data_IF_641021959629
#
_entry.id   IF_641021959629
#
_cell.length_a   1.000
_cell.length_b   1.000
_cell.length_c   1.000
_cell.angle_alpha   90.00
_cell.angle_beta   90.00
_cell.angle_gamma   90.00
#
_symmetry.space_group_name_H-M   'P 1'
#
loop_
_entity.id
_entity.type
_entity.pdbx_description
1 polymer ?
#
# COMPACT_ATOMS: atom_id res chain seq x y z
N UNK A 1 -11.65 8.03 -10.57
CA UNK A 1 -11.38 7.02 -9.30
C UNK A 1 -11.80 7.98 -7.88
N UNK A 2 -12.17 7.57 -6.83
CA UNK A 2 -12.28 8.02 -5.22
C UNK A 2 -11.80 7.47 -4.59
N UNK A 3 -11.69 7.95 -3.68
CA UNK A 3 -11.68 7.36 -1.98
C UNK A 3 -12.69 6.86 -1.58
N UNK A 4 -12.97 5.52 -1.15
CA UNK A 4 -13.78 4.63 -0.82
C UNK A 4 -14.84 5.04 0.73
N UNK A 5 -13.44 5.67 1.52
CA UNK A 5 -14.02 5.07 2.88
C UNK A 5 -12.82 6.14 3.64
N UNK A 6 -13.60 6.46 5.05
CA UNK A 6 -12.41 7.39 6.11
C UNK A 6 -13.35 8.57 6.05
N UNK A 7 -12.28 9.81 6.61
CA UNK A 7 -13.03 11.35 6.20
C UNK A 7 -13.35 12.12 4.78
N UNK A 8 -11.96 11.24 4.13
CA UNK A 8 -12.26 11.77 2.76
C UNK A 8 -13.40 10.69 1.74
N UNK A 9 -13.77 10.11 1.89
CA UNK A 9 -15.24 9.30 1.72
C UNK A 9 -15.84 9.69 0.55
N UNK A 10 -15.63 9.07 -0.49
CA UNK A 10 -16.45 10.06 -1.96
C UNK A 10 -15.71 11.22 -2.78
N UNK A 11 -14.35 11.62 -2.02
CA UNK A 11 -13.61 12.47 -2.52
C UNK A 11 -13.24 11.99 -4.06
N UNK A 12 -13.19 12.23 -4.89
CA UNK A 12 -12.67 12.23 -6.59
C UNK A 12 -11.01 12.28 -6.47
N UNK A 13 -10.23 11.47 -6.62
CA UNK A 13 -9.22 11.28 -7.16
C UNK A 13 -8.78 11.16 -8.86
N UNK A 14 -7.30 12.34 -8.85
CA UNK A 14 -7.10 11.77 -10.89
C UNK A 14 -6.54 10.88 -11.07
N UNK A 15 -6.34 10.36 -12.42
CA UNK A 15 -5.83 8.72 -12.57
C UNK A 15 -5.28 9.29 -13.67
N UNK A 16 -3.85 8.43 -13.84
CA UNK A 16 -2.85 8.36 -14.79
C UNK A 16 -3.56 7.61 -15.85
N UNK A 17 -3.68 8.47 -17.09
CA UNK A 17 -3.90 8.10 -18.17
C UNK A 17 -2.81 7.26 -19.04
N UNK A 18 -3.06 5.60 -18.40
CA UNK A 18 -2.01 4.55 -19.16
C UNK A 18 -2.72 3.57 -19.48
N UNK A 19 -3.26 3.20 -20.46
CA UNK A 19 -4.23 2.37 -21.10
C UNK A 19 -3.84 0.49 -20.33
N UNK A 20 -2.18 0.36 -19.76
CA UNK A 20 -1.95 -0.51 -19.35
C UNK A 20 -1.68 -0.83 -17.93
N UNK A 21 -2.40 -0.01 -17.17
CA UNK A 21 -3.12 0.28 -15.38
C UNK A 21 -4.02 -0.04 -15.29
N UNK A 22 -4.80 -0.90 -14.96
CA UNK A 22 -6.24 -1.39 -14.41
C UNK A 22 -6.71 -0.64 -13.19
N UNK A 23 -7.01 0.13 -12.47
CA UNK A 23 -6.66 0.99 -11.29
C UNK A 23 -7.23 -0.36 -10.14
N UNK A 24 -7.19 -0.42 -9.30
CA UNK A 24 -7.54 -1.44 -8.16
C UNK A 24 -9.01 -0.83 -7.52
N UNK A 25 -9.76 -1.88 -8.56
CA UNK A 25 -11.33 -1.36 -8.30
C UNK A 25 -11.72 -0.73 -7.00
N UNK A 26 -12.79 0.24 -6.73
CA UNK A 26 -12.93 0.60 -5.55
C UNK A 26 -13.49 -0.78 -4.56
N UNK A 27 -14.42 -1.60 -4.74
CA UNK A 27 -14.83 -2.80 -4.76
C UNK A 27 -13.47 -3.43 -3.52
N UNK A 28 -11.88 -3.50 -4.74
CA UNK A 28 -10.86 -4.36 -4.18
C UNK A 28 -10.50 -3.65 -3.00
N UNK A 29 -10.30 -2.02 -2.95
CA UNK A 29 -9.71 -1.00 -2.20
C UNK A 29 -10.31 -1.26 -1.00
N UNK A 30 -11.91 -1.84 -0.64
CA UNK A 30 -13.04 -1.25 0.21
C UNK A 30 -12.63 -2.59 0.96
N UNK A 31 -12.22 -4.10 0.52
CA UNK A 31 -12.23 -5.25 0.79
C UNK A 31 -10.66 -5.16 1.55
N UNK A 32 -9.76 -4.78 0.87
CA UNK A 32 -8.34 -4.66 1.22
C UNK A 32 -8.29 -4.08 2.38
N UNK A 33 -8.98 -2.81 2.95
CA UNK A 33 -8.90 -2.29 4.17
C UNK A 33 -10.15 -2.83 5.18
N UNK A 34 -10.88 -3.70 4.43
CA UNK A 34 -11.73 -4.27 5.66
C UNK A 34 -10.74 -5.45 6.26
N UNK A 35 -9.93 -6.09 5.17
CA UNK A 35 -9.08 -6.80 5.93
C UNK A 35 -8.17 -6.35 7.13
N UNK A 36 -7.74 -5.37 6.56
CA UNK A 36 -6.86 -4.48 7.66
C UNK A 36 -7.76 -4.49 9.30
N UNK A 37 -8.51 -3.96 9.49
CA UNK A 37 -9.56 -3.97 10.32
C UNK A 37 -9.42 -4.89 11.60
N UNK A 38 -9.06 -6.06 11.17
CA UNK A 38 -8.66 -7.35 12.15
C UNK A 38 -7.40 -6.94 12.61
N UNK A 39 -6.53 -5.91 12.11
CA UNK A 39 -5.10 -5.85 12.80
C UNK A 39 -4.76 -4.47 13.16
N UNK A 40 -6.29 -3.96 13.62
CA UNK A 40 -6.35 -2.62 14.05
C UNK A 40 -5.57 -1.89 13.01
N UNK A 41 -5.30 -1.79 11.59
CA UNK A 41 -4.87 -0.62 10.89
C UNK A 41 -5.96 -0.30 9.72
N UNK A 42 -5.65 0.84 9.49
CA UNK A 42 -4.50 1.80 9.24
C UNK A 42 -4.23 2.83 10.21
N UNK A 43 -5.37 2.92 11.02
CA UNK A 43 -5.42 3.84 12.39
C UNK A 43 -4.21 4.39 13.15
N UNK A 44 -3.74 5.25 13.19
CA UNK A 44 -2.41 5.80 13.66
C UNK A 44 -1.02 5.35 12.84
N UNK A 45 -0.93 4.50 11.90
CA UNK A 45 -0.51 3.95 11.40
C UNK A 45 0.76 5.12 10.21
N UNK A 46 1.86 4.09 10.22
CA UNK A 46 3.43 4.38 9.31
C UNK A 46 3.06 4.08 7.74
N UNK A 47 2.45 4.39 7.29
CA UNK A 47 2.28 3.90 5.59
C UNK A 47 3.23 3.89 4.51
N UNK A 48 3.49 2.67 3.90
CA UNK A 48 4.98 2.65 2.40
C UNK A 48 3.69 2.03 1.55
N UNK A 49 3.74 2.79 0.40
CA UNK A 49 2.84 2.42 -0.67
C UNK A 49 4.01 2.60 -2.29
N UNK A 50 4.28 1.22 -2.09
CA UNK A 50 5.11 0.70 -2.84
C UNK A 50 4.03 0.67 -4.51
N UNK A 51 4.83 1.40 -5.77
CA UNK A 51 4.18 1.43 -7.19
C UNK A 51 2.70 2.20 -7.04
N UNK A 52 2.92 3.33 -6.43
CA UNK A 52 1.94 4.26 -5.69
C UNK A 52 1.21 4.29 -7.09
N UNK A 53 0.87 4.62 -8.25
CA UNK A 53 0.50 5.18 -9.34
C UNK A 53 -0.37 6.41 -8.90
N UNK A 54 -1.46 6.02 -8.78
CA UNK A 54 -2.53 7.42 -8.97
C UNK A 54 -2.40 7.82 -6.99
N UNK A 55 -1.85 7.19 -6.29
CA UNK A 55 -1.62 7.07 -4.73
C UNK A 55 -3.02 6.71 -3.82
N UNK A 56 -3.70 6.21 -4.85
CA UNK A 56 -5.25 5.27 -4.41
C UNK A 56 -4.99 4.50 -3.04
N UNK A 57 -4.17 3.74 -2.87
CA UNK A 57 -4.10 3.16 -1.32
C UNK A 57 -3.51 3.71 -0.39
N UNK A 58 -2.36 4.44 -0.84
CA UNK A 58 -1.65 5.32 0.12
C UNK A 58 -2.89 6.92 0.81
N UNK A 59 -3.44 7.03 -0.48
CA UNK A 59 -4.54 8.42 0.52
C UNK A 59 -5.62 7.62 0.50
N UNK A 60 -6.38 6.36 0.51
CA UNK A 60 -7.07 5.42 1.31
C UNK A 60 -6.68 5.55 2.74
N UNK A 61 -5.77 4.70 2.83
CA UNK A 61 -4.91 4.66 3.93
C UNK A 61 -5.29 6.10 5.04
N UNK A 62 -4.45 7.13 4.65
CA UNK A 62 -4.29 8.91 5.00
C UNK A 62 -5.91 8.86 5.32
N UNK A 63 -7.37 8.47 4.61
CA UNK A 63 -8.30 8.96 4.68
C UNK A 63 -8.75 8.10 6.26
N UNK A 64 -8.68 6.65 6.16
CA UNK A 64 -8.74 5.95 7.31
C UNK A 64 -8.40 5.97 8.59
N UNK A 65 -7.18 7.17 8.70
CA UNK A 65 -6.30 7.56 9.97
C UNK A 65 -5.12 7.11 10.17
N UNK A 66 -4.62 6.46 8.90
CA UNK A 66 -3.30 6.47 8.73
C UNK A 66 -2.38 8.02 9.31
N UNK A 67 -1.17 7.70 10.15
CA UNK A 67 -0.63 8.98 10.55
C UNK A 67 0.05 9.62 9.38
N UNK A 68 0.79 8.97 8.73
CA UNK A 68 1.75 9.50 7.29
C UNK A 68 1.57 8.73 6.51
N UNK A 69 1.80 8.72 5.25
CA UNK A 69 2.11 7.96 3.99
C UNK A 69 3.29 8.08 3.61
N UNK A 70 3.98 7.37 3.07
CA UNK A 70 5.17 7.51 2.02
C UNK A 70 4.54 7.06 0.88
N UNK A 71 4.66 7.52 -0.49
CA UNK A 71 4.27 6.83 -1.79
C UNK A 71 5.56 7.18 -2.76
N UNK A 72 6.03 5.41 -3.26
CA UNK A 72 7.08 5.19 -4.11
C UNK A 72 6.08 5.24 -5.81
N UNK A 73 6.56 5.75 -6.33
CA UNK A 73 6.78 5.43 -7.97
C UNK A 73 7.91 5.82 -9.00
N UNK A 74 7.99 4.95 -9.69
CA UNK A 74 9.47 5.27 -10.65
C UNK A 74 8.52 6.55 -11.55
N UNK A 75 7.10 6.48 -12.20
CA UNK A 75 7.17 7.26 -13.38
C UNK A 75 6.48 8.61 -12.51
N UNK A 76 7.02 9.25 -13.37
CA UNK A 76 7.07 11.27 -13.13
C UNK A 76 5.78 11.26 -13.30
N UNK A 77 5.26 11.06 -13.95
CA UNK A 77 3.22 11.12 -14.45
C UNK A 77 2.51 11.17 -13.14
N UNK A 78 2.56 9.15 -12.89
CA UNK A 78 2.26 9.06 -11.33
C UNK A 78 2.46 9.90 -10.14
N UNK A 79 4.23 10.58 -9.81
CA UNK A 79 4.46 11.36 -8.85
C UNK A 79 3.46 12.55 -9.09
N UNK A 80 3.32 13.61 -10.06
CA UNK A 80 2.77 14.62 -9.93
C UNK A 80 1.38 14.39 -10.09
N UNK A 81 0.72 13.48 -10.46
CA UNK A 81 -1.32 12.68 -10.30
C UNK A 81 -0.78 12.35 -8.78
N UNK A 82 -0.10 12.00 -8.10
CA UNK A 82 -0.45 11.45 -6.51
C UNK A 82 -0.15 13.01 -5.62
N UNK A 83 0.61 13.89 -5.91
CA UNK A 83 1.02 15.63 -5.61
C UNK A 83 -0.13 16.03 -5.71
N UNK A 84 -0.74 16.49 -7.29
CA UNK A 84 -2.27 16.73 -6.98
C UNK A 84 -3.05 16.18 -6.19
N UNK A 85 -3.51 15.45 -6.20
CA UNK A 85 -4.63 14.42 -5.19
C UNK A 85 -4.40 14.87 -3.84
N UNK A 86 -2.93 14.87 -3.12
CA UNK A 86 -2.46 15.29 -1.86
C UNK A 86 -3.00 16.51 -1.88
N UNK A 87 -2.80 17.60 -2.90
CA UNK A 87 -3.31 18.97 -2.43
C UNK A 87 -4.81 19.02 -3.10
N UNK A 88 -5.30 18.29 -3.91
CA UNK A 88 -6.68 18.85 -3.80
C UNK A 88 -7.53 18.06 -2.67
N UNK A 89 -7.35 17.30 -1.74
CA UNK A 89 -7.36 17.17 -0.52
C UNK A 89 -7.01 17.30 0.56
N UNK A 90 -5.84 18.42 0.90
CA UNK A 90 -5.31 19.18 2.20
C UNK A 90 -4.64 17.83 2.67
N UNK A 91 -4.22 17.43 2.10
CA UNK A 91 -3.52 16.50 3.33
C UNK A 91 -1.79 15.93 2.98
N UNK A 92 -1.62 17.03 1.98
CA UNK A 92 0.27 17.31 1.83
C UNK A 92 0.90 17.03 2.70
N UNK A 93 0.74 17.61 4.00
CA UNK A 93 1.30 17.37 5.43
C UNK A 93 1.96 16.29 5.66
N UNK A 94 0.52 15.28 5.75
CA UNK A 94 0.62 14.02 6.41
C UNK A 94 1.26 12.90 5.03
N UNK A 95 1.85 13.25 3.90
CA UNK A 95 2.15 12.31 3.35
C UNK A 95 3.51 12.96 2.72
N UNK A 96 4.34 11.84 2.03
CA UNK A 96 5.64 11.92 1.31
C UNK A 96 5.65 11.67 -0.70
N UNK A 97 6.00 11.79 -1.18
CA UNK A 97 5.84 11.09 -2.73
C UNK A 97 8.14 11.25 -2.77
N UNK A 98 7.86 9.95 -3.16
CA UNK A 98 9.21 9.68 -3.96
C UNK A 98 9.03 9.76 -4.90
N UNK A 99 10.28 9.99 -6.13
CA UNK A 99 10.03 9.31 -7.74
C UNK A 99 11.66 8.06 -7.22
N UNK A 100 11.11 7.39 -7.39
CA UNK A 100 12.34 5.99 -7.13
C UNK A 100 12.13 4.97 -8.14
N UNK A 101 12.39 3.73 -8.86
CA UNK A 101 12.61 2.31 -8.58
C UNK A 101 12.37 2.25 -7.10
N UNK A 102 11.05 1.07 -7.45
CA UNK A 102 10.94 0.47 -5.94
C UNK A 102 12.55 -0.24 -4.84
N UNK A 103 12.79 -0.98 -5.58
CA UNK A 103 13.58 -1.61 -5.17
C UNK A 103 15.64 -0.89 -4.72
N UNK A 104 15.38 0.27 -5.99
CA UNK A 104 16.15 1.57 -5.35
C UNK A 104 15.82 2.20 -4.17
N UNK A 105 14.86 2.09 -4.20
CA UNK A 105 14.12 2.66 -2.60
C UNK A 105 14.19 1.69 -1.39
N UNK A 106 13.64 1.03 -1.34
CA UNK A 106 14.23 -0.30 -0.22
C UNK A 106 15.36 -0.48 0.04
N UNK A 107 16.43 -0.75 -0.83
CA UNK A 107 18.04 -0.46 -0.62
C UNK A 107 18.68 0.58 0.19
N UNK A 108 17.79 1.76 -0.34
CA UNK A 108 18.40 2.91 0.49
C UNK A 108 17.48 3.10 1.56
N UNK A 109 16.31 2.91 2.32
CA UNK A 109 15.18 3.25 3.28
C UNK A 109 14.97 1.98 3.96
N UNK A 110 15.43 1.77 4.81
CA UNK A 110 15.10 0.60 5.89
C UNK A 110 14.19 0.78 7.15
N UNK A 111 13.79 2.39 7.18
CA UNK A 111 12.88 2.63 8.05
C UNK A 111 11.68 1.95 8.53
N UNK A 112 11.43 1.04 9.54
CA UNK A 112 9.86 0.20 9.53
C UNK A 112 8.95 1.23 9.49
N UNK A 113 7.97 0.64 9.04
CA UNK A 113 6.83 0.95 8.83
C UNK A 113 5.58 -0.33 9.11
N UNK A 114 4.12 0.37 9.95
CA UNK A 114 3.26 -0.49 10.33
C UNK A 114 2.76 -0.84 9.17
N UNK A 115 2.69 -0.56 8.04
CA UNK A 115 2.04 -1.00 6.68
C UNK A 115 2.71 -0.91 5.26
N UNK A 116 2.74 -1.58 4.68
CA UNK A 116 2.73 -1.62 3.11
C UNK A 116 2.36 -2.20 2.09
N UNK A 117 2.00 -1.68 1.25
CA UNK A 117 0.92 -1.82 -0.01
C UNK A 117 1.79 -2.56 -0.99
N UNK A 118 2.03 -3.44 -2.30
CA UNK A 118 2.55 -3.30 -2.90
C UNK A 118 1.69 -3.84 -4.37
N UNK A 119 1.43 -2.95 -5.59
CA UNK A 119 0.51 -3.02 -6.22
C UNK A 119 1.03 -2.91 -7.46
N UNK A 120 2.47 -4.14 -7.58
CA UNK A 120 3.20 -3.94 -9.12
C UNK A 120 2.69 -4.12 -10.49
N UNK A 121 2.73 -3.97 -11.48
CA UNK A 121 2.08 -4.21 -13.05
C UNK A 121 2.18 -5.91 -12.71
N UNK A 122 1.38 -6.48 -13.31
CA UNK A 122 0.99 -8.17 -13.59
C UNK A 122 2.48 -8.82 -13.68
N UNK A 123 3.28 -8.20 -14.61
CA UNK A 123 4.22 -8.80 -15.15
C UNK A 123 5.83 -9.04 -14.10
N UNK A 124 5.06 -8.35 -13.04
CA UNK A 124 6.75 -8.14 -11.93
C UNK A 124 6.81 -9.73 -10.93
N UNK A 125 8.03 -10.04 -11.76
CA UNK A 125 9.10 -11.24 -11.02
C UNK A 125 9.99 -10.78 -9.99
N UNK A 126 9.90 -9.19 -9.72
CA UNK A 126 10.56 -8.98 -8.18
C UNK A 126 10.44 -9.21 -7.10
N UNK A 127 8.80 -10.04 -6.55
CA UNK A 127 8.42 -10.68 -5.06
C UNK A 127 9.21 -10.93 -4.23
N UNK A 128 10.64 -11.19 -4.45
CA UNK A 128 11.57 -11.49 -3.50
C UNK A 128 12.13 -10.85 -3.03
N UNK A 129 12.75 -9.81 -3.68
CA UNK A 129 13.57 -8.81 -3.25
C UNK A 129 12.36 -8.04 -2.51
N UNK A 130 11.01 -7.65 -2.94
CA UNK A 130 10.39 -6.83 -2.13
C UNK A 130 10.16 -7.71 -0.80
N UNK A 131 10.18 -8.70 -0.71
CA UNK A 131 9.89 -9.28 0.83
C UNK A 131 10.94 -9.88 1.33
N UNK A 132 12.43 -9.79 0.83
CA UNK A 132 13.05 -9.46 1.46
C UNK A 132 13.81 -8.01 2.07
N UNK A 133 13.25 -7.35 1.29
CA UNK A 133 13.80 -5.89 2.09
C UNK A 133 12.89 -4.60 2.54
N UNK A 134 11.71 -5.22 2.05
CA UNK A 134 10.54 -4.30 2.78
C UNK A 134 10.63 -4.56 4.57
N UNK A 135 10.82 -3.54 5.07
CA UNK A 135 10.67 -3.39 6.62
C UNK A 135 9.13 -2.82 6.93
N UNK A 136 8.53 -4.09 6.78
CA UNK A 136 7.08 -3.49 7.73
C UNK A 136 6.41 -4.55 8.18
N UNK A 137 5.32 -4.50 9.31
CA UNK A 137 4.57 -5.36 10.72
C UNK A 137 3.98 -6.24 9.59
N UNK A 138 3.19 -5.20 8.46
CA UNK A 138 1.78 -6.09 7.56
C UNK A 138 1.91 -5.51 5.89
N UNK A 139 1.89 -6.44 4.97
CA UNK A 139 2.29 -6.33 3.84
C UNK A 139 1.04 -6.83 3.21
N UNK A 140 0.55 -5.82 2.17
CA UNK A 140 -0.55 -6.32 1.12
C UNK A 140 0.15 -6.36 -0.22
N UNK A 141 -0.24 -7.14 -0.93
CA UNK A 141 0.09 -7.98 -2.30
C UNK A 141 -1.00 -7.96 -3.03
N UNK A 142 -0.72 -7.01 -4.09
CA UNK A 142 -1.88 -7.45 -5.15
C UNK A 142 -1.21 -7.51 -6.59
N UNK A 143 -1.56 -8.81 -6.76
CA UNK A 143 -1.10 -9.58 -7.92
C UNK A 143 -2.11 -10.14 -9.00
N UNK A 144 -1.77 -11.22 -10.08
CA UNK A 144 -2.53 -12.21 -10.77
C UNK A 144 -2.57 -13.71 -10.15
N UNK A 145 -1.40 -13.81 -8.82
CA UNK A 145 -1.80 -14.72 -8.03
C UNK A 145 -1.10 -14.70 -6.72
N UNK A 146 -1.57 -15.76 -6.02
CA UNK A 146 -0.93 -15.86 -4.46
C UNK A 146 0.39 -15.32 -4.28
N UNK A 147 0.92 -14.07 -3.88
CA UNK A 147 2.54 -14.78 -3.10
C UNK A 147 2.63 -15.38 -2.09
N UNK A 148 3.21 -16.36 -2.20
CA UNK A 148 3.72 -17.20 -0.99
C UNK A 148 5.26 -16.86 -0.76
N UNK A 149 4.84 -16.17 0.58
CA UNK A 149 6.43 -16.08 1.09
C UNK A 149 7.54 -16.95 1.33
N UNK A 150 7.49 -18.21 0.87
CA UNK A 150 8.54 -19.49 1.01
C UNK A 150 8.36 -19.36 2.93
N UNK A 151 9.40 -20.74 3.01
CA UNK A 151 9.77 -20.90 4.19
C UNK A 151 10.99 -20.42 4.83
N UNK A 152 11.84 -19.55 4.15
CA UNK A 152 12.53 -18.53 4.95
C UNK A 152 12.42 -17.28 5.28
N UNK A 153 11.10 -16.99 4.41
CA UNK A 153 10.69 -15.19 4.89
C UNK A 153 10.50 -15.35 6.02
N UNK A 154 10.70 -14.00 6.24
CA UNK A 154 10.02 -14.04 8.15
C UNK A 154 8.27 -12.91 8.05
N UNK A 155 8.12 -13.31 6.92
CA UNK A 155 6.49 -13.32 6.55
C UNK A 155 5.47 -14.68 6.98
N UNK A 156 4.47 -15.03 7.34
CA UNK A 156 3.64 -15.53 7.39
C UNK A 156 2.26 -14.92 6.16
N UNK A 157 1.64 -16.23 5.42
CA UNK A 157 0.19 -15.34 4.85
C UNK A 157 -0.66 -15.67 6.14
N UNK A 158 -1.53 -14.37 6.19
CA UNK A 158 -2.35 -14.18 7.00
C UNK A 158 -4.19 -14.07 6.38
N UNK A 159 -4.13 -13.50 5.29
CA UNK A 159 -5.32 -14.30 4.53
C UNK A 159 -4.89 -14.00 2.54
N UNK A 160 -5.68 -14.78 2.15
CA UNK A 160 -6.08 -14.30 0.44
C UNK A 160 -7.13 -14.05 0.32
N UNK A 161 -7.58 -13.32 -0.79
CA UNK A 161 -8.67 -12.60 -1.27
C UNK A 161 -8.39 -12.59 -3.03
N UNK A 162 -9.66 -13.13 -3.79
CA UNK A 162 -9.76 -13.07 -5.35
C UNK A 162 -10.64 -12.16 -5.48
N UNK A 163 -10.52 -11.34 -6.42
CA UNK A 163 -11.48 -10.27 -6.65
C UNK A 163 -11.61 -10.15 -8.56
N UNK A 164 -11.99 -11.57 -8.72
CA UNK A 164 -11.97 -11.44 -10.30
C UNK A 164 -10.38 -12.25 -10.77
N UNK A 165 -9.44 -10.85 -11.49
CA UNK A 165 -8.04 -11.52 -12.04
C UNK A 165 -6.97 -11.06 -10.83
N UNK A 166 -7.33 -9.89 -9.85
CA UNK A 166 -6.74 -9.56 -8.96
C UNK A 166 -6.71 -10.68 -7.78
N UNK A 167 -5.73 -11.19 -7.09
CA UNK A 167 -5.31 -11.34 -5.99
C UNK A 167 -4.75 -10.76 -5.26
N UNK A 168 -5.29 -10.97 -3.80
CA UNK A 168 -4.68 -9.46 -2.69
C UNK A 168 -4.33 -10.86 -1.52
N UNK A 169 -2.68 -11.00 -1.01
CA UNK A 169 -2.29 -11.65 -0.21
C UNK A 169 -1.63 -11.00 0.64
N UNK A 170 -2.03 -10.85 1.70
CA UNK A 170 -2.11 -10.08 3.32
C UNK A 170 -0.81 -10.88 3.90
N UNK A 171 0.45 -10.35 4.03
CA UNK A 171 1.61 -11.16 4.69
C UNK A 171 1.54 -9.96 6.20
N UNK A 172 1.88 -11.14 7.02
CA UNK A 172 2.54 -10.56 8.90
C UNK A 172 3.57 -11.06 9.25
N UNK A 173 4.24 -9.87 9.38
CA UNK A 173 5.92 -10.26 10.11
C UNK A 173 5.71 -11.61 11.06
N UNK A 174 6.63 -12.24 10.90
CA UNK A 174 6.45 -13.64 12.20
C UNK A 174 7.03 -13.57 13.68
N UNK A 175 7.62 -12.00 13.65
CA UNK A 175 8.23 -11.50 14.66
C UNK A 175 7.91 -10.20 15.08
N UNK A 176 6.44 -10.24 14.99
CA UNK A 176 5.58 -9.19 15.11
C UNK A 176 4.79 -9.48 16.62
N UNK A 177 5.77 -9.40 17.97
CA UNK A 177 4.20 -9.68 19.02
C UNK A 177 3.22 -8.78 18.46
N UNK A 178 2.14 -8.68 18.82
CA UNK A 178 0.58 -8.44 18.22
C UNK A 178 0.51 -6.65 18.79
N UNK A 179 -0.89 -6.08 18.75
CA UNK A 179 -1.14 -4.77 18.17
C UNK A 179 -0.22 -4.27 19.83
N UNK A 180 0.26 -2.58 19.40
CA UNK A 180 0.84 -1.97 20.26
C UNK A 180 -0.09 -1.65 21.33
N UNK A 181 0.12 -2.22 22.36
CA UNK A 181 -0.81 -1.73 23.53
C UNK A 181 -0.52 -0.64 24.00
N UNK A 182 -0.64 0.97 23.82
CA UNK A 182 -0.82 1.69 23.90
C UNK A 182 -0.53 2.11 25.89
N UNK A 183 0.93 1.66 26.32
CA UNK A 183 0.47 1.98 27.23
C UNK A 183 0.17 3.47 27.74
N UNK A 184 -0.45 4.00 28.38
CA UNK A 184 -0.59 4.49 29.12
C UNK A 184 0.12 5.78 30.06
#
# INVERSE_FOLDING_TARGET
>A
MRVVGGVLGGRRLETVSTDAIRPTSDRAREAIFNMLVSLELPDGARVLDLFAGSGALGIEALSRGAAHTTLVDSDAAACRTIAANLTALGISDRAKVIRSDVGRYLAAHGDPVDLAFADPPYRFDGWSDVLDTVNANVLVCESDREIEPGSNHAWQTHRVRRYGTPVVTLLVRRDSTGPRTALS
#
